data_IF_684308639565
#
_entry.id   IF_684308639565
#
_cell.length_a   1.000
_cell.length_b   1.000
_cell.length_c   1.000
_cell.angle_alpha   90.00
_cell.angle_beta   90.00
_cell.angle_gamma   90.00
#
_symmetry.space_group_name_H-M   'P 1'
#
loop_
_entity.id
_entity.type
_entity.pdbx_description
1 polymer ?
#
# COMPACT_ATOMS: atom_id res chain seq x y z
N UNK A 1 19.28 23.05 1.18
CA UNK A 1 18.57 21.43 0.71
C UNK A 1 17.29 21.65 1.32
N UNK A 2 16.48 21.94 0.81
CA UNK A 2 14.93 21.65 1.55
C UNK A 2 14.37 20.67 2.33
N UNK A 3 14.17 20.61 3.37
CA UNK A 3 13.74 19.67 4.36
C UNK A 3 12.94 18.22 3.44
N UNK A 4 12.34 18.79 2.61
CA UNK A 4 11.16 17.19 1.81
C UNK A 4 12.69 16.69 1.34
N UNK A 5 13.68 17.59 0.32
CA UNK A 5 14.89 16.50 0.06
C UNK A 5 15.69 15.71 1.05
N UNK A 6 15.60 16.55 2.55
CA UNK A 6 16.33 15.55 3.51
C UNK A 6 15.48 14.47 4.11
N UNK A 7 14.19 14.44 4.20
CA UNK A 7 13.07 13.51 4.09
C UNK A 7 13.59 12.32 3.10
N UNK A 8 13.25 12.75 2.20
CA UNK A 8 13.81 11.90 0.57
C UNK A 8 14.92 10.91 0.87
N UNK A 9 16.33 11.70 1.48
CA UNK A 9 17.09 11.12 1.57
C UNK A 9 17.35 9.60 2.98
N UNK A 10 16.58 10.47 3.94
CA UNK A 10 16.28 9.39 4.74
C UNK A 10 15.50 8.02 4.51
N UNK A 11 14.32 8.44 3.64
CA UNK A 11 13.81 7.15 3.02
C UNK A 11 14.76 6.74 2.18
N UNK A 12 15.30 7.06 1.38
CA UNK A 12 16.56 6.01 0.69
C UNK A 12 17.30 4.87 1.36
N UNK A 13 17.99 5.63 2.83
CA UNK A 13 18.68 5.31 3.58
C UNK A 13 18.20 4.35 4.50
N UNK A 14 16.90 4.39 4.82
CA UNK A 14 16.24 3.36 5.37
C UNK A 14 15.90 2.46 4.76
N UNK A 15 15.36 2.23 3.09
CA UNK A 15 15.31 1.70 2.00
C UNK A 15 16.81 0.47 2.04
N UNK A 16 17.94 1.26 1.82
CA UNK A 16 19.19 0.61 1.93
C UNK A 16 19.68 -0.54 3.23
N UNK A 17 18.76 0.13 4.68
CA UNK A 17 19.04 -0.54 5.95
C UNK A 17 18.63 -1.87 5.77
N UNK A 18 17.47 -1.98 4.99
CA UNK A 18 16.53 -3.33 4.89
C UNK A 18 16.47 -3.75 3.96
N UNK A 19 17.25 -3.40 2.31
CA UNK A 19 17.29 -4.07 1.45
C UNK A 19 17.38 -5.92 1.17
N UNK A 20 18.60 -6.23 1.71
CA UNK A 20 18.67 -7.65 2.33
C UNK A 20 18.19 -8.08 3.12
N UNK A 21 16.56 -7.76 3.31
CA UNK A 21 15.87 -8.58 4.02
C UNK A 21 14.82 -8.79 3.34
N UNK A 22 14.17 -9.81 3.93
CA UNK A 22 12.56 -9.54 3.06
C UNK A 22 11.67 -9.59 3.85
N UNK A 23 10.49 -8.72 3.16
CA UNK A 23 9.91 -7.82 3.06
C UNK A 23 8.49 -8.56 3.81
N UNK A 24 8.01 -8.63 4.87
CA UNK A 24 6.34 -9.21 4.36
C UNK A 24 5.59 -8.77 5.28
N UNK A 25 4.70 -8.16 4.39
CA UNK A 25 3.41 -7.30 4.72
C UNK A 25 1.90 -8.67 5.24
N UNK A 26 1.56 -8.19 6.22
CA UNK A 26 0.62 -9.34 6.97
C UNK A 26 -0.57 -8.22 7.28
N UNK A 27 -2.21 -8.66 6.77
CA UNK A 27 -3.17 -8.85 6.55
C UNK A 27 -3.35 -8.56 8.75
N UNK A 28 -4.26 -7.41 8.82
CA UNK A 28 -5.02 -7.37 10.02
C UNK A 28 -5.21 -9.19 11.20
N UNK A 29 -5.61 -9.61 10.46
CA UNK A 29 -5.84 -11.17 11.26
C UNK A 29 -4.72 -11.72 11.71
N UNK A 30 -3.93 -12.03 10.83
CA UNK A 30 -2.14 -12.62 11.09
C UNK A 30 -1.50 -11.90 12.60
N UNK A 31 -1.91 -10.42 12.55
CA UNK A 31 -1.30 -9.61 13.80
C UNK A 31 -1.98 -9.64 14.66
N UNK A 32 -3.47 -9.99 14.91
CA UNK A 32 -4.73 -10.67 15.75
C UNK A 32 -4.33 -11.98 16.38
N UNK A 33 -4.02 -12.55 15.27
CA UNK A 33 -3.27 -14.18 15.93
C UNK A 33 -2.40 -14.63 16.87
N UNK A 34 -1.36 -13.25 16.21
CA UNK A 34 -0.06 -13.44 17.19
C UNK A 34 -0.40 -13.01 18.61
N UNK A 35 -0.81 -11.90 18.77
CA UNK A 35 -1.69 -11.18 20.18
C UNK A 35 -2.10 -12.05 20.55
N UNK A 36 -3.32 -13.01 20.09
CA UNK A 36 -4.13 -13.96 21.07
C UNK A 36 -2.77 -14.82 21.41
N UNK A 37 -1.71 -15.80 20.30
CA UNK A 37 -0.77 -16.56 20.70
C UNK A 37 0.19 -15.93 21.78
N UNK A 38 0.51 -14.62 21.78
CA UNK A 38 1.21 -14.33 22.85
C UNK A 38 0.65 -14.05 24.33
N UNK A 39 -0.92 -14.17 24.70
CA UNK A 39 -1.75 -14.13 25.72
C UNK A 39 -2.29 -15.37 25.87
N UNK A 40 -1.55 -16.42 24.98
CA UNK A 40 -2.39 -18.23 25.84
C UNK A 40 -3.22 -18.45 25.10
N UNK A 41 -4.15 -17.47 24.07
CA UNK A 41 -5.29 -17.54 23.46
C UNK A 41 -5.34 -18.88 22.50
N UNK A 42 -6.31 -19.51 21.97
CA UNK A 42 -6.67 -20.39 20.89
C UNK A 42 -5.94 -19.48 19.48
N UNK A 43 -5.66 -19.97 18.25
CA UNK A 43 -5.63 -19.19 17.42
C UNK A 43 -5.54 -20.64 16.57
N UNK A 44 -5.68 -20.36 15.00
CA UNK A 44 -5.41 -21.58 14.07
C UNK A 44 -3.88 -22.02 14.24
N UNK A 45 -3.99 -23.47 13.51
CA UNK A 45 -3.37 -24.26 13.31
C UNK A 45 -1.83 -23.32 12.41
N UNK A 46 -0.78 -23.56 13.25
CA UNK A 46 0.44 -23.29 12.24
C UNK A 46 1.18 -21.84 12.64
N UNK A 47 0.04 -20.68 13.32
CA UNK A 47 0.16 -19.59 13.61
C UNK A 47 1.41 -19.50 14.78
N UNK A 48 1.74 -20.53 15.92
CA UNK A 48 2.98 -20.73 16.67
C UNK A 48 3.85 -20.69 16.23
N UNK A 49 3.82 -22.08 15.00
CA UNK A 49 5.16 -21.81 14.62
C UNK A 49 5.59 -20.98 13.95
N UNK A 50 4.63 -19.98 13.00
CA UNK A 50 5.32 -19.12 11.95
C UNK A 50 5.23 -18.07 12.65
N UNK A 51 4.67 -17.68 13.84
CA UNK A 51 5.12 -16.34 14.76
C UNK A 51 6.49 -16.64 15.17
N UNK A 52 7.00 -17.63 15.90
CA UNK A 52 8.19 -17.79 16.43
C UNK A 52 9.12 -18.27 15.48
N UNK A 53 9.07 -18.56 14.06
CA UNK A 53 10.16 -18.44 12.78
C UNK A 53 10.33 -17.18 12.54
N UNK A 54 8.65 -16.24 12.23
CA UNK A 54 9.06 -14.55 11.91
C UNK A 54 10.02 -14.12 12.89
N UNK A 55 9.63 -14.16 14.10
CA UNK A 55 9.89 -13.34 15.26
C UNK A 55 12.06 -13.73 14.98
N UNK A 56 12.45 -14.87 15.11
CA UNK A 56 13.52 -15.38 15.09
C UNK A 56 14.39 -15.00 13.46
N UNK A 57 13.70 -14.96 12.11
CA UNK A 57 13.70 -14.49 10.96
C UNK A 57 14.22 -12.32 11.49
N UNK A 58 13.39 -12.00 11.89
CA UNK A 58 13.20 -10.72 12.03
C UNK A 58 14.52 -10.51 12.92
N UNK A 59 14.97 -10.87 14.22
CA UNK A 59 16.22 -10.88 15.31
C UNK A 59 17.44 -11.49 14.56
N UNK A 60 17.68 -12.13 13.21
CA UNK A 60 18.67 -12.35 12.83
C UNK A 60 18.56 -11.48 11.71
N UNK A 61 17.92 -10.48 11.61
CA UNK A 61 18.06 -9.91 10.37
C UNK A 61 17.67 -10.51 9.14
N UNK A 62 17.17 -11.11 8.79
CA UNK A 62 16.50 -11.78 7.46
C UNK A 62 14.97 -11.02 6.90
N UNK A 63 14.71 -10.78 7.61
CA UNK A 63 13.27 -10.79 7.25
C UNK A 63 12.89 -9.18 7.86
N UNK A 64 11.80 -8.54 7.77
CA UNK A 64 11.49 -7.13 7.89
C UNK A 64 10.00 -7.34 7.80
N UNK A 65 8.65 -7.12 8.92
CA UNK A 65 7.56 -6.82 8.81
C UNK A 65 7.26 -5.19 8.59
N UNK A 66 6.44 -5.00 7.27
CA UNK A 66 6.19 -4.08 6.76
C UNK A 66 4.35 -3.22 7.53
N UNK A 67 4.19 -1.91 7.72
CA UNK A 67 3.13 -1.56 8.15
C UNK A 67 2.68 -0.38 7.63
N UNK A 68 1.19 -0.42 7.00
CA UNK A 68 0.62 0.91 5.95
C UNK A 68 -0.25 1.40 7.07
N UNK A 69 -0.26 2.73 7.03
CA UNK A 69 -1.22 3.57 7.36
C UNK A 69 -3.29 2.53 7.14
N UNK A 70 -3.47 1.37 6.16
CA UNK A 70 -4.58 0.73 6.20
C UNK A 70 -5.23 0.15 7.42
N UNK A 71 -3.21 -0.84 8.10
CA UNK A 71 -3.87 -1.58 9.41
C UNK A 71 -4.86 -0.81 10.37
N UNK A 72 -4.47 0.17 10.77
CA UNK A 72 -4.62 1.15 11.65
C UNK A 72 -6.56 1.71 11.70
N UNK A 73 -6.50 2.03 10.25
CA UNK A 73 -8.12 2.57 9.41
C UNK A 73 -8.66 1.46 10.06
N UNK A 74 -7.89 0.09 9.02
CA UNK A 74 -9.18 -1.19 9.59
C UNK A 74 -9.63 -1.15 11.04
N UNK A 75 -8.25 -1.45 11.85
CA UNK A 75 -8.54 -1.68 13.11
C UNK A 75 -9.92 -0.88 13.94
N UNK A 76 -9.18 0.39 13.44
CA UNK A 76 -10.18 1.85 14.23
C UNK A 76 -11.76 1.48 13.09
N UNK A 77 -11.86 1.33 12.25
CA UNK A 77 -13.28 0.98 11.78
C UNK A 77 -13.94 0.01 12.28
N UNK A 78 -13.21 -1.23 12.11
CA UNK A 78 -13.98 -2.50 12.32
C UNK A 78 -13.85 -3.32 13.73
N UNK A 79 -13.55 -2.24 14.76
CA UNK A 79 -13.12 -2.49 16.19
C UNK A 79 -12.63 -3.95 16.26
N UNK A 80 -11.97 -4.55 15.58
CA UNK A 80 -11.56 -6.15 15.42
C UNK A 80 -10.41 -6.22 16.55
N UNK A 81 -10.28 -5.78 17.17
CA UNK A 81 -9.48 -5.64 18.52
C UNK A 81 -9.08 -4.13 19.19
N UNK A 82 -9.99 -4.61 20.16
CA UNK A 82 -9.89 -3.66 20.99
C UNK A 82 -9.01 -2.97 22.38
N UNK A 83 -7.58 -4.19 22.55
CA UNK A 83 -6.51 -3.72 23.29
C UNK A 83 -5.64 -3.03 22.13
N UNK A 84 -5.62 -1.92 21.89
CA UNK A 84 -5.04 -0.88 20.71
C UNK A 84 -3.76 -1.04 21.27
N UNK A 85 -3.20 -0.86 22.12
CA UNK A 85 -1.96 -0.77 23.12
C UNK A 85 -0.70 -2.09 22.71
N UNK A 86 -1.66 -3.36 22.65
CA UNK A 86 -0.83 -4.72 22.28
C UNK A 86 -0.87 -4.55 20.94
N UNK A 87 -1.83 -4.17 19.99
CA UNK A 87 -1.54 -4.09 18.47
C UNK A 87 -0.29 -3.29 18.02
N UNK A 88 -0.32 -2.05 18.93
CA UNK A 88 0.74 -0.94 18.70
C UNK A 88 2.32 -2.12 18.85
N UNK A 89 2.36 -2.85 19.95
CA UNK A 89 3.56 -3.16 20.53
C UNK A 89 3.83 -4.65 19.57
N UNK A 90 2.85 -5.50 18.88
CA UNK A 90 3.55 -6.50 18.08
C UNK A 90 3.72 -5.83 17.06
N UNK A 91 3.10 -4.88 16.52
CA UNK A 91 3.45 -4.28 14.73
C UNK A 91 4.99 -3.42 15.46
N UNK A 92 5.27 -2.99 16.29
CA UNK A 92 6.75 -2.24 17.18
C UNK A 92 7.57 -3.26 16.46
N UNK A 93 7.33 -4.75 17.60
CA UNK A 93 8.24 -5.73 17.72
C UNK A 93 8.64 -6.10 16.64
N UNK A 94 7.85 -6.22 15.37
CA UNK A 94 7.77 -7.35 13.94
C UNK A 94 8.48 -6.61 13.51
N UNK A 95 8.08 -4.88 12.75
CA UNK A 95 8.17 -3.87 11.94
C UNK A 95 9.40 -3.16 12.38
N UNK A 96 10.03 -3.14 13.60
CA UNK A 96 11.04 -2.29 14.07
C UNK A 96 10.60 -0.80 13.59
N UNK A 97 9.47 -0.36 13.85
CA UNK A 97 8.83 0.85 12.82
C UNK A 97 9.43 0.88 11.62
N UNK A 98 9.26 -0.15 10.77
CA UNK A 98 9.67 -0.21 9.40
C UNK A 98 8.20 -0.06 8.85
N UNK A 99 7.46 1.16 8.56
CA UNK A 99 6.43 1.47 7.45
C UNK A 99 6.71 1.99 6.14
N UNK A 100 5.54 2.23 5.58
CA UNK A 100 5.39 2.48 4.48
C UNK A 100 4.62 4.07 4.19
N UNK A 101 4.77 4.82 3.17
CA UNK A 101 4.14 6.10 3.24
C UNK A 101 2.65 6.01 2.63
N UNK A 102 1.54 6.63 3.44
CA UNK A 102 0.07 6.82 3.49
C UNK A 102 -0.23 6.63 2.19
N UNK A 103 -1.66 5.81 2.03
CA UNK A 103 -1.79 5.57 0.46
C UNK A 103 -1.79 6.51 -0.92
N UNK A 104 -2.52 7.70 0.06
CA UNK A 104 -2.61 9.29 -1.16
C UNK A 104 -0.98 9.04 -2.00
N UNK A 105 -0.23 9.55 -0.70
CA UNK A 105 1.23 9.99 -0.92
C UNK A 105 1.68 8.94 -2.05
N UNK A 106 1.36 7.34 -1.61
CA UNK A 106 2.42 6.39 -2.78
C UNK A 106 1.51 6.51 -4.07
N UNK A 107 0.04 6.20 -3.61
CA UNK A 107 -0.20 6.24 -5.79
C UNK A 107 -0.08 7.67 -6.43
N UNK A 108 0.44 9.16 -5.49
CA UNK A 108 0.95 9.91 -5.95
C UNK A 108 2.25 9.88 -6.39
N UNK A 109 3.16 9.03 -5.77
CA UNK A 109 4.69 9.03 -5.97
C UNK A 109 4.21 7.94 -7.31
N UNK A 110 3.54 6.62 -7.31
CA UNK A 110 3.49 6.09 -8.50
C UNK A 110 3.20 6.57 -9.50
N UNK A 111 2.11 7.35 -9.85
CA UNK A 111 1.88 8.63 -10.91
C UNK A 111 2.82 9.07 -11.46
N UNK A 112 3.68 9.54 -10.72
CA UNK A 112 4.65 10.46 -10.78
C UNK A 112 6.05 9.68 -11.28
N UNK A 113 6.34 8.69 -11.26
CA UNK A 113 7.03 7.85 -11.86
C UNK A 113 6.62 6.95 -13.17
N UNK A 114 5.20 6.98 -13.26
CA UNK A 114 4.08 6.58 -14.17
C UNK A 114 4.75 7.56 -15.72
N UNK A 115 3.72 9.06 -14.51
CA UNK A 115 3.99 9.65 -15.92
C UNK A 115 5.68 10.24 -16.17
N UNK A 116 6.72 10.52 -15.69
CA UNK A 116 8.24 10.38 -16.11
C UNK A 116 8.70 9.08 -16.76
N UNK A 117 8.15 7.85 -17.01
CA UNK A 117 8.61 6.78 -17.90
C UNK A 117 8.02 7.02 -19.05
N UNK A 118 6.45 7.37 -19.55
CA UNK A 118 5.84 7.79 -20.41
C UNK A 118 6.40 8.72 -20.98
N UNK A 119 6.92 9.92 -20.54
CA UNK A 119 7.77 10.70 -20.83
C UNK A 119 9.11 10.50 -21.46
N UNK A 120 9.72 8.88 -21.26
CA UNK A 120 11.06 8.63 -21.51
C UNK A 120 12.09 9.35 -20.48
N UNK A 121 12.08 9.96 -19.10
CA UNK A 121 12.73 10.63 -18.48
C UNK A 121 13.06 9.50 -17.03
N UNK A 122 12.57 7.86 -17.38
CA UNK A 122 12.95 7.03 -16.38
C UNK A 122 12.77 5.86 -17.31
N UNK A 123 14.15 4.89 -16.57
CA UNK A 123 14.05 3.58 -17.34
C UNK A 123 13.96 2.56 -16.22
N UNK A 124 14.11 2.54 -14.91
CA UNK A 124 13.98 1.77 -14.00
C UNK A 124 12.65 2.10 -12.77
N UNK A 125 11.94 1.39 -12.55
CA UNK A 125 10.87 1.83 -11.95
C UNK A 125 10.82 1.48 -10.19
N UNK A 126 12.36 0.39 -9.65
CA UNK A 126 12.81 0.10 -8.42
C UNK A 126 13.95 1.67 -7.84
N UNK A 127 13.83 2.92 -8.45
CA UNK A 127 13.46 3.68 -8.16
C UNK A 127 12.28 4.27 -7.16
N UNK A 128 11.25 3.82 -7.15
CA UNK A 128 10.44 4.24 -6.66
C UNK A 128 10.59 3.64 -5.36
N UNK A 129 11.04 2.00 -4.95
CA UNK A 129 11.07 1.71 -3.81
C UNK A 129 11.76 2.52 -2.53
N UNK A 130 13.06 3.11 -3.18
CA UNK A 130 13.70 3.75 -2.63
C UNK A 130 13.09 4.94 -1.41
N UNK A 131 12.14 5.15 -1.85
CA UNK A 131 11.43 6.54 -1.60
C UNK A 131 9.32 6.32 -0.55
N UNK A 132 9.51 5.03 -0.85
CA UNK A 132 8.48 5.05 -0.29
C UNK A 132 8.29 4.30 1.35
N UNK A 133 9.74 3.64 1.43
CA UNK A 133 9.68 3.68 3.13
C UNK A 133 9.57 4.43 4.10
N UNK A 134 9.26 4.77 5.45
CA UNK A 134 9.30 5.57 6.12
C UNK A 134 9.44 5.39 7.30
N UNK A 135 9.17 6.08 8.51
CA UNK A 135 9.46 5.98 10.06
C UNK A 135 7.57 5.91 10.44
N UNK A 136 7.38 5.83 11.63
CA UNK A 136 5.75 5.61 11.85
C UNK A 136 5.63 6.75 11.79
N UNK A 137 5.61 8.13 12.26
CA UNK A 137 5.10 9.57 11.87
C UNK A 137 4.68 10.03 11.11
N UNK A 138 5.78 9.78 9.83
CA UNK A 138 5.50 10.14 8.59
C UNK A 138 4.46 9.04 7.55
N UNK A 139 4.33 7.88 8.19
CA UNK A 139 4.02 6.68 7.76
C UNK A 139 1.53 7.28 8.29
N UNK A 140 2.04 7.62 9.72
CA UNK A 140 0.19 8.61 10.41
C UNK A 140 -0.07 9.42 10.15
N UNK A 141 1.35 10.60 10.34
CA UNK A 141 0.89 12.25 10.38
C UNK A 141 1.56 12.60 9.34
N UNK A 142 1.20 13.22 8.67
CA UNK A 142 1.71 13.46 7.19
C UNK A 142 1.79 14.67 7.08
N UNK A 143 1.72 15.70 8.36
CA UNK A 143 1.41 17.09 8.26
C UNK A 143 2.92 17.38 9.07
N UNK A 144 3.88 17.35 8.22
CA UNK A 144 4.78 18.73 8.78
C UNK A 144 4.39 19.94 9.14
N UNK A 145 4.68 20.27 10.39
CA UNK A 145 4.10 21.64 10.68
C UNK A 145 4.31 22.64 9.93
N UNK A 146 3.73 23.64 9.69
CA UNK A 146 3.63 24.51 8.45
C UNK A 146 4.48 25.71 9.61
N UNK A 147 6.13 26.09 8.84
CA UNK A 147 7.23 26.87 9.65
C UNK A 147 7.18 28.17 8.77
N UNK A 148 6.32 27.80 7.77
CA UNK A 148 6.68 29.16 6.87
C UNK A 148 6.49 30.68 7.48
N UNK A 149 5.96 30.88 8.65
CA UNK A 149 6.19 32.24 9.05
C UNK A 149 7.57 32.39 10.63
N UNK A 150 8.17 31.14 10.39
CA UNK A 150 9.05 31.37 11.35
C UNK A 150 10.61 31.70 10.08
N UNK A 151 11.45 32.73 10.99
CA UNK A 151 12.46 33.22 10.24
C UNK A 151 13.74 31.72 10.48
N UNK A 152 13.33 30.87 11.55
CA UNK A 152 14.44 29.97 11.13
C UNK A 152 13.82 29.04 10.86
N UNK A 153 13.03 28.75 9.90
CA UNK A 153 11.93 27.54 9.16
C UNK A 153 13.01 26.75 8.75
N UNK A 154 14.05 26.54 8.16
CA UNK A 154 14.81 25.83 7.64
C UNK A 154 15.25 24.34 8.98
N UNK A 155 15.70 25.53 9.92
CA UNK A 155 16.34 24.70 11.60
C UNK A 155 15.31 23.94 11.93
N UNK A 156 13.82 24.75 12.23
CA UNK A 156 13.15 24.06 12.89
C UNK A 156 12.25 22.58 11.93
N UNK A 157 12.65 22.83 10.61
CA UNK A 157 12.58 21.54 10.01
C UNK A 157 13.32 20.63 9.83
N UNK A 158 14.25 20.75 9.83
CA UNK A 158 14.93 20.01 10.26
C UNK A 158 15.48 18.83 11.61
N UNK A 159 14.51 20.26 13.03
CA UNK A 159 15.20 19.62 14.18
C UNK A 159 13.77 19.03 14.18
N UNK A 160 12.32 18.78 13.25
CA UNK A 160 11.14 18.54 13.41
C UNK A 160 11.69 16.80 12.79
N UNK A 161 12.06 17.08 11.81
CA UNK A 161 12.06 15.77 10.79
C UNK A 161 13.05 14.88 11.58
N UNK A 162 14.50 15.33 12.37
CA UNK A 162 15.40 14.30 13.33
C UNK A 162 14.72 13.63 14.23
N UNK A 163 14.07 14.89 15.18
CA UNK A 163 12.80 14.27 16.04
C UNK A 163 12.17 13.07 16.11
N UNK A 164 11.12 13.56 14.81
CA UNK A 164 10.22 12.55 14.51
C UNK A 164 10.85 11.50 13.90
N UNK A 165 11.45 11.15 13.16
CA UNK A 165 12.58 10.07 12.68
C UNK A 165 12.41 9.07 13.41
N UNK A 166 13.33 9.49 15.01
CA UNK A 166 13.42 8.64 16.03
C UNK A 166 12.49 7.80 17.03
N UNK A 167 11.11 8.62 16.60
CA UNK A 167 9.89 7.78 17.28
C UNK A 167 9.48 6.55 16.84
N UNK A 168 8.97 6.09 17.51
CA UNK A 168 8.81 4.58 17.43
C UNK A 168 6.84 4.49 17.30
N UNK A 169 6.45 3.42 16.76
CA UNK A 169 4.92 3.37 17.43
C UNK A 169 4.27 3.66 18.32
N UNK A 170 4.87 2.80 19.68
CA UNK A 170 4.19 3.59 20.76
C UNK A 170 4.81 5.01 21.23
N UNK A 171 5.10 5.35 21.15
CA UNK A 171 5.81 7.30 21.50
C UNK A 171 4.35 7.82 20.60
N UNK A 172 3.84 6.96 19.06
CA UNK A 172 2.88 8.32 18.62
C UNK A 172 1.43 7.60 19.16
N UNK A 173 1.02 6.01 19.35
CA UNK A 173 -0.07 5.37 19.85
C UNK A 173 -0.22 5.29 20.76
N UNK A 174 0.43 5.18 21.93
CA UNK A 174 0.03 5.07 23.18
C UNK A 174 0.47 6.16 24.11
N UNK A 175 0.71 7.41 23.28
CA UNK A 175 1.24 8.46 24.46
C UNK A 175 -0.70 9.10 24.48
N UNK A 176 -1.21 8.84 25.86
CA UNK A 176 -2.24 9.79 26.19
C UNK A 176 -2.45 11.00 25.79
N UNK A 177 -1.50 11.81 25.65
CA UNK A 177 -1.52 13.28 24.77
C UNK A 177 -1.83 13.32 23.62
N UNK A 178 -1.92 11.93 22.82
CA UNK A 178 -2.37 11.94 21.49
C UNK A 178 -3.81 12.10 20.99
N UNK A 179 -4.15 12.58 20.60
CA UNK A 179 -5.63 12.81 19.78
C UNK A 179 -5.58 11.87 19.46
N UNK A 180 -6.35 10.53 18.81
CA UNK A 180 -6.59 9.48 17.88
C UNK A 180 -7.83 9.73 17.52
N UNK A 181 -8.57 10.87 17.86
CA UNK A 181 -9.71 10.98 17.65
C UNK A 181 -9.93 11.08 15.95
N UNK A 182 -8.63 12.00 15.06
CA UNK A 182 -8.49 11.89 13.68
C UNK A 182 -8.19 10.34 12.86
N UNK A 183 -8.17 9.29 13.49
CA UNK A 183 -8.17 8.34 13.36
C UNK A 183 -9.52 7.51 13.54
N UNK A 184 -10.10 8.32 14.29
CA UNK A 184 -11.62 7.53 14.91
C UNK A 184 -12.35 7.99 13.65
N UNK A 185 -12.81 9.57 13.36
CA UNK A 185 -13.49 9.98 12.97
C UNK A 185 -13.09 9.64 10.91
N UNK A 186 -13.10 8.95 10.47
CA UNK A 186 -12.97 8.41 9.01
C UNK A 186 -14.26 7.97 8.49
N UNK A 187 -15.26 9.20 7.63
CA UNK A 187 -16.46 8.99 7.43
C UNK A 187 -16.81 7.29 6.81
N UNK A 188 -17.76 6.91 7.10
CA UNK A 188 -17.97 5.21 6.68
C UNK A 188 -19.10 5.50 5.26
N UNK A 189 -18.19 5.43 4.24
CA UNK A 189 -18.80 5.19 3.14
C UNK A 189 -18.84 3.89 1.78
N UNK A 190 -18.20 2.89 3.06
CA UNK A 190 -17.95 1.52 2.45
C UNK A 190 -19.43 1.02 1.93
N UNK A 191 -20.90 1.54 2.57
CA UNK A 191 -22.09 0.76 1.97
C UNK A 191 -22.61 1.44 1.06
N UNK A 192 -22.03 2.88 0.90
CA UNK A 192 -22.52 3.25 -0.21
C UNK A 192 -21.33 2.66 -1.80
N UNK A 193 -20.25 2.76 -1.22
CA UNK A 193 -19.33 2.32 -2.12
C UNK A 193 -19.89 0.81 -2.24
N UNK A 194 -19.93 0.04 -1.64
CA UNK A 194 -20.71 -1.20 -1.92
C UNK A 194 -21.41 -1.53 -2.67
N UNK A 195 -23.13 -0.48 -2.10
CA UNK A 195 -23.95 -0.29 -3.23
C UNK A 195 -23.55 0.36 -4.71
N UNK A 196 -22.49 1.34 -4.58
CA UNK A 196 -22.20 1.82 -6.04
C UNK A 196 -21.85 0.58 -7.55
N UNK A 197 -20.85 -0.49 -6.51
CA UNK A 197 -19.92 -1.50 -6.95
C UNK A 197 -20.82 -2.60 -7.04
N UNK A 198 -21.73 -3.26 -6.57
CA UNK A 198 -22.91 -3.89 -6.40
C UNK A 198 -23.93 -3.86 -7.90
N UNK A 199 -24.20 -2.18 -7.45
CA UNK A 199 -25.49 -1.49 -8.97
C UNK A 199 -24.72 -1.90 -10.20
N UNK A 200 -23.40 -1.28 -10.40
CA UNK A 200 -22.69 -1.19 -11.33
C UNK A 200 -22.28 -2.25 -12.43
N UNK A 201 -22.12 -3.43 -11.16
CA UNK A 201 -21.92 -4.98 -11.69
C UNK A 201 -23.09 -5.23 -12.60
N UNK A 202 -23.98 -5.35 -12.08
CA UNK A 202 -25.40 -5.57 -12.58
C UNK A 202 -25.47 -5.13 -13.60
N UNK A 203 -25.46 -3.95 -13.83
CA UNK A 203 -25.90 -2.90 -15.10
C UNK A 203 -24.88 -3.13 -15.94
N UNK A 204 -23.65 -3.49 -15.64
CA UNK A 204 -22.40 -3.51 -17.11
C UNK A 204 -22.17 -5.29 -16.76
N UNK A 205 -22.66 -6.01 -16.61
CA UNK A 205 -22.37 -7.51 -17.31
C UNK A 205 -22.37 -8.04 -18.18
N UNK A 206 -22.69 -7.47 -19.53
CA UNK A 206 -22.42 -7.71 -20.84
C UNK A 206 -21.80 -6.82 -21.60
N UNK A 207 -21.45 -6.36 -20.98
CA UNK A 207 -20.42 -4.85 -21.43
C UNK A 207 -18.87 -5.44 -21.73
N UNK A 208 -18.64 -6.58 -22.02
CA UNK A 208 -17.23 -7.31 -22.37
C UNK A 208 -17.59 -8.62 -22.48
N UNK A 209 -16.90 -8.66 -23.71
CA UNK A 209 -16.40 -9.89 -24.88
C UNK A 209 -15.67 -10.89 -23.89
N UNK A 210 -14.19 -10.25 -23.73
CA UNK A 210 -13.17 -11.07 -22.78
C UNK A 210 -12.68 -9.95 -21.91
N UNK A 211 -11.59 -11.14 -20.80
CA UNK A 211 -11.56 -10.40 -19.39
C UNK A 211 -10.41 -9.14 -19.89
N UNK A 212 -9.77 -9.77 -20.97
CA UNK A 212 -8.67 -7.65 -21.28
C UNK A 212 -9.18 -7.12 -21.52
N UNK A 213 -10.71 -6.77 -22.33
CA UNK A 213 -10.97 -6.31 -22.59
C UNK A 213 -12.12 -5.25 -21.61
N UNK A 214 -12.54 -5.90 -20.28
CA UNK A 214 -12.89 -5.64 -19.63
C UNK A 214 -12.17 -4.87 -17.97
N UNK A 215 -10.47 -5.76 -18.01
CA UNK A 215 -9.08 -4.75 -17.68
C UNK A 215 -8.82 -3.96 -18.53
N UNK A 216 -9.29 -3.30 -19.61
CA UNK A 216 -8.91 -2.20 -20.06
C UNK A 216 -9.86 -1.11 -19.58
N UNK A 217 -11.01 -1.71 -19.91
CA UNK A 217 -12.17 -0.53 -19.16
C UNK A 217 -11.77 0.15 -17.83
N UNK A 218 -11.39 -0.79 -17.23
CA UNK A 218 -11.29 -1.02 -15.59
C UNK A 218 -9.92 0.25 -15.58
N UNK A 219 -8.49 -0.37 -16.10
CA UNK A 219 -7.40 0.54 -16.47
C UNK A 219 -8.00 1.79 -16.77
N UNK A 220 -8.31 1.91 -17.89
CA UNK A 220 -8.85 3.64 -18.43
C UNK A 220 -10.12 4.24 -16.98
N UNK A 221 -10.82 3.90 -16.70
CA UNK A 221 -11.86 4.86 -16.13
C UNK A 221 -11.05 4.65 -14.98
N UNK A 222 -10.11 4.00 -14.42
CA UNK A 222 -8.90 4.57 -13.05
C UNK A 222 -8.23 5.58 -13.47
N UNK A 223 -7.40 5.43 -14.66
CA UNK A 223 -7.08 6.53 -15.21
C UNK A 223 -7.25 8.16 -15.46
N UNK A 224 -8.58 7.68 -16.08
CA UNK A 224 -9.69 8.83 -16.15
C UNK A 224 -9.41 9.87 -14.80
N UNK A 225 -9.68 9.17 -13.49
CA UNK A 225 -9.40 9.80 -12.36
C UNK A 225 -8.61 10.34 -12.07
N UNK A 226 -7.12 9.67 -12.58
CA UNK A 226 -5.70 11.01 -12.51
C UNK A 226 -5.84 12.14 -13.33
N UNK A 227 -6.83 12.21 -14.23
CA UNK A 227 -6.44 13.38 -15.24
C UNK A 227 -5.57 14.36 -14.85
N UNK A 228 -6.56 15.28 -13.36
CA UNK A 228 -5.71 16.25 -13.04
C UNK A 228 -4.81 16.38 -12.52
N UNK A 229 -4.13 15.32 -11.76
CA UNK A 229 -3.12 14.69 -11.16
C UNK A 229 -2.03 14.45 -12.34
N UNK A 230 -2.34 13.78 -13.51
CA UNK A 230 -1.20 14.04 -14.27
C UNK A 230 -0.67 15.65 -15.05
N UNK A 231 -1.86 16.27 -15.37
CA UNK A 231 -1.89 17.88 -15.34
C UNK A 231 -1.05 18.39 -14.13
N UNK A 232 -1.11 18.42 -13.05
CA UNK A 232 0.31 18.70 -12.22
C UNK A 232 1.42 18.20 -11.82
N UNK A 233 1.79 16.67 -12.51
CA UNK A 233 2.35 16.19 -12.30
C UNK A 233 3.58 16.57 -14.11
N UNK A 234 2.79 17.00 -14.78
CA UNK A 234 3.45 17.82 -15.99
C UNK A 234 3.72 19.02 -15.87
N UNK A 235 3.18 19.39 -15.23
CA UNK A 235 3.52 20.86 -14.59
C UNK A 235 4.53 21.09 -13.98
N UNK A 236 4.82 20.46 -13.19
CA UNK A 236 6.10 20.09 -12.04
C UNK A 236 7.47 19.59 -12.70
N UNK A 237 7.07 19.01 -14.06
CA UNK A 237 8.19 19.05 -14.93
C UNK A 237 8.49 19.72 -16.03
N UNK A 238 8.17 21.21 -15.92
CA UNK A 238 8.43 22.29 -16.41
C UNK A 238 7.62 22.51 -18.11
N UNK A 239 6.71 21.70 -18.33
CA UNK A 239 5.75 21.62 -19.26
C UNK A 239 4.86 22.43 -19.61
N UNK A 240 4.69 23.78 -20.81
CA UNK A 240 4.87 24.93 -20.80
C UNK A 240 2.86 25.02 -20.51
N UNK A 241 2.08 26.05 -20.38
CA UNK A 241 0.59 25.74 -19.84
C UNK A 241 -0.50 26.26 -21.35
N UNK A 242 0.73 26.12 -22.23
CA UNK A 242 -0.44 26.68 -23.41
C UNK A 242 -0.97 25.11 -24.22
N UNK A 243 -0.13 23.71 -23.69
CA UNK A 243 -0.31 22.87 -24.47
C UNK A 243 -0.40 21.47 -23.23
N UNK A 244 -0.66 21.89 -22.31
CA UNK A 244 -0.88 20.85 -21.21
C UNK A 244 -1.84 20.05 -21.35
N UNK A 245 -3.45 20.58 -21.56
CA UNK A 245 -4.39 19.48 -21.66
C UNK A 245 -4.49 18.61 -22.85
N UNK A 246 -3.62 18.96 -23.87
CA UNK A 246 -3.22 17.67 -24.95
C UNK A 246 -2.25 16.86 -24.46
N UNK A 247 -1.41 17.18 -24.03
CA UNK A 247 -0.03 16.30 -23.43
C UNK A 247 -0.71 15.42 -22.10
N UNK A 248 -1.96 16.30 -21.18
CA UNK A 248 -2.39 15.10 -20.37
C UNK A 248 -2.85 13.95 -21.19
N UNK A 249 -3.66 14.32 -21.86
CA UNK A 249 -4.66 12.82 -22.50
C UNK A 249 -3.49 12.29 -23.00
N UNK A 250 -2.53 12.93 -24.00
CA UNK A 250 -1.28 11.88 -24.45
C UNK A 250 -0.89 11.24 -23.53
N UNK A 251 -0.28 11.85 -22.28
CA UNK A 251 0.55 10.75 -21.25
C UNK A 251 -0.46 9.81 -21.08
N UNK A 252 -1.66 10.15 -20.54
CA UNK A 252 -2.62 9.34 -19.78
C UNK A 252 -3.26 8.42 -20.90
N UNK A 253 -3.09 8.44 -21.72
CA UNK A 253 -3.34 7.28 -23.13
C UNK A 253 -2.26 6.46 -23.53
N UNK A 254 -0.60 7.15 -23.07
CA UNK A 254 0.32 6.13 -23.24
C UNK A 254 0.53 5.61 -21.77
N UNK A 255 0.49 5.87 -20.53
CA UNK A 255 0.18 5.41 -19.47
C UNK A 255 -0.37 3.90 -19.48
N UNK A 256 -1.82 4.00 -19.95
CA UNK A 256 -2.93 3.00 -20.32
C UNK A 256 -1.87 2.29 -21.73
N UNK A 257 -1.12 2.75 -22.75
CA UNK A 257 -1.33 1.26 -23.60
C UNK A 257 -0.38 0.83 -23.10
N UNK A 258 0.88 1.14 -22.26
CA UNK A 258 1.93 0.69 -21.35
C UNK A 258 1.41 -0.90 -19.94
N UNK A 259 0.25 0.03 -19.56
CA UNK A 259 -0.73 -0.93 -18.62
C UNK A 259 -1.38 -1.81 -19.60
N UNK A 260 -1.93 -2.09 -20.25
CA UNK A 260 -2.62 -2.55 -20.63
C UNK A 260 -2.24 -3.57 -22.11
N UNK A 261 -1.30 -2.81 -22.97
CA UNK A 261 -0.76 -3.21 -24.14
C UNK A 261 0.77 -4.08 -23.87
N UNK A 262 1.36 -3.25 -23.32
CA UNK A 262 2.75 -4.15 -22.58
C UNK A 262 2.98 -4.83 -21.32
N UNK A 263 1.71 -4.86 -21.22
CA UNK A 263 1.63 -5.08 -19.59
C UNK A 263 2.23 -4.81 -18.02
N UNK A 264 3.40 -3.93 -18.62
CA UNK A 264 3.97 -3.38 -17.31
C UNK A 264 3.33 -2.54 -16.52
N UNK A 265 2.37 -3.64 -15.34
CA UNK A 265 1.78 -3.17 -14.69
C UNK A 265 2.05 -2.45 -12.87
N UNK A 266 3.71 -3.20 -13.19
CA UNK A 266 4.42 -2.23 -11.52
C UNK A 266 5.15 -0.52 -12.32
N UNK A 267 4.50 -0.26 -13.22
CA UNK A 267 4.93 0.99 -13.69
C UNK A 267 3.44 2.02 -12.23
N UNK A 268 2.12 1.56 -12.43
CA UNK A 268 1.01 2.33 -11.44
C UNK A 268 0.40 0.83 -10.81
N UNK A 269 1.48 0.28 -9.97
CA UNK A 269 0.76 -1.09 -9.21
C UNK A 269 -0.77 -1.00 -8.63
N UNK A 270 -0.57 0.84 -7.72
CA UNK A 270 -2.14 0.54 -7.57
C UNK A 270 -3.53 0.63 -8.19
N UNK A 271 -3.20 0.90 -9.05
CA UNK A 271 -4.62 1.24 -10.23
C UNK A 271 -4.58 -0.12 -11.35
N UNK A 272 -3.30 -1.16 -11.36
CA UNK A 272 -2.69 -1.59 -11.95
C UNK A 272 -3.47 -3.11 -11.22
N UNK A 273 -3.05 -3.30 -10.00
CA UNK A 273 -4.06 -4.09 -8.94
C UNK A 273 -5.39 -3.85 -8.46
N UNK A 274 -5.66 -2.74 -8.14
CA UNK A 274 -6.91 -2.47 -8.46
C UNK A 274 -8.60 -2.67 -9.35
N UNK A 275 -7.62 -2.14 -10.45
CA UNK A 275 -8.35 -2.66 -11.66
C UNK A 275 -8.76 -4.37 -12.27
N UNK A 276 -7.25 -4.98 -11.96
CA UNK A 276 -7.37 -6.41 -12.08
C UNK A 276 -8.34 -7.26 -10.88
N UNK A 277 -8.25 -6.63 -9.96
CA UNK A 277 -9.30 -7.37 -8.85
C UNK A 277 -10.85 -7.09 -9.20
N UNK A 278 -11.13 -5.65 -9.36
CA UNK A 278 -12.28 -5.08 -10.15
C UNK A 278 -12.65 -5.96 -10.98
N UNK A 279 -11.76 -6.13 -12.14
CA UNK A 279 -12.42 -6.94 -13.13
C UNK A 279 -12.44 -8.31 -13.00
N UNK A 280 -11.58 -8.85 -12.18
CA UNK A 280 -12.09 -10.30 -11.85
C UNK A 280 -13.22 -10.60 -11.23
N UNK A 281 -13.95 -9.58 -10.09
CA UNK A 281 -15.07 -9.89 -9.79
C UNK A 281 -15.98 -9.58 -10.70
N UNK A 282 -16.01 -8.60 -11.72
CA UNK A 282 -16.76 -8.34 -12.36
C UNK A 282 -17.17 -9.20 -13.57
N UNK A 283 -16.02 -10.56 -14.22
CA UNK A 283 -15.72 -11.30 -15.00
C UNK A 283 -16.88 -12.46 -14.70
N UNK A 284 -15.95 -12.97 -13.00
CA UNK A 284 -16.39 -14.24 -12.50
C UNK A 284 -18.17 -13.83 -11.95
N UNK A 285 -19.01 -14.13 -12.74
CA UNK A 285 -20.43 -13.49 -12.45
C UNK A 285 -21.01 -13.53 -11.31
N UNK A 286 -20.31 -15.17 -10.65
CA UNK A 286 -21.64 -15.64 -9.60
C UNK A 286 -20.14 -14.95 -8.34
N UNK A 287 -19.50 -14.21 -8.55
CA UNK A 287 -18.64 -13.92 -7.43
C UNK A 287 -19.48 -12.48 -6.85
N UNK A 288 -19.37 -11.93 -5.70
CA UNK A 288 -20.12 -11.14 -5.04
C UNK A 288 -18.85 -10.04 -4.63
N UNK A 289 -19.30 -8.43 -4.59
CA UNK A 289 -18.22 -7.67 -4.06
C UNK A 289 -18.78 -8.17 -2.57
N UNK A 290 -18.03 -7.95 -1.61
CA UNK A 290 -18.29 -8.17 -0.49
C UNK A 290 -17.72 -6.39 0.89
N UNK A 291 -18.19 -6.36 1.47
CA UNK A 291 -18.27 -5.05 2.71
C UNK A 291 -16.97 -4.84 2.34
N UNK A 292 -16.27 -6.19 3.32
CA UNK A 292 -14.99 -6.03 3.25
C UNK A 292 -13.83 -6.05 2.92
N UNK A 293 -14.68 -6.42 1.73
CA UNK A 293 -13.39 -6.45 0.14
C UNK A 293 -12.42 -4.57 -0.23
N UNK A 294 -12.98 -3.95 0.20
CA UNK A 294 -12.95 -2.57 0.61
C UNK A 294 -11.04 -2.26 1.21
N UNK A 295 -10.87 -3.42 2.24
CA UNK A 295 -9.75 -3.25 2.74
C UNK A 295 -8.93 -4.19 2.02
N UNK A 296 -9.60 -5.19 1.97
CA UNK A 296 -8.67 -6.32 1.29
C UNK A 296 -7.44 -5.57 0.03
N UNK A 297 -8.80 -5.38 -0.91
CA UNK A 297 -8.05 -4.82 -2.07
C UNK A 297 -7.09 -3.50 -1.95
N UNK A 298 -7.20 -2.53 -0.62
CA UNK A 298 -6.33 -1.67 0.28
C UNK A 298 -4.66 -2.29 0.24
N UNK A 299 -4.73 -3.43 1.18
CA UNK A 299 -3.99 -4.28 1.72
C UNK A 299 -3.18 -4.56 -0.01
N UNK A 300 -3.64 -5.24 -0.29
CA UNK A 300 -3.34 -5.71 -1.93
C UNK A 300 -2.49 -4.95 -2.65
N UNK A 301 -2.84 -3.74 -2.69
CA UNK A 301 -2.65 -2.56 -3.46
C UNK A 301 -0.91 -1.81 -2.80
N UNK A 302 -0.76 -2.20 -1.54
CA UNK A 302 0.26 -2.24 -0.55
C UNK A 302 1.41 -3.42 -0.59
N UNK A 303 0.66 -4.57 -0.39
CA UNK A 303 1.26 -5.79 -0.03
C UNK A 303 2.19 -6.05 -1.69
N UNK A 304 1.51 -6.36 -2.47
CA UNK A 304 2.27 -7.00 -3.63
C UNK A 304 3.57 -6.31 -4.10
N UNK A 305 3.23 -4.80 -4.17
CA UNK A 305 4.18 -3.89 -5.33
C UNK A 305 5.38 -3.92 -4.21
N UNK A 306 5.12 -3.62 -2.90
CA UNK A 306 5.82 -3.41 -1.69
C UNK A 306 6.96 -4.43 -0.69
N UNK A 307 6.42 -5.71 -0.81
CA UNK A 307 6.54 -6.82 -0.25
C UNK A 307 7.02 -7.99 -0.97
N UNK A 308 7.89 -9.15 -0.76
CA UNK A 308 8.89 -10.36 -0.90
C UNK A 308 7.62 -11.37 -0.43
N UNK A 309 6.76 -11.40 0.70
CA UNK A 309 5.62 -12.21 0.92
C UNK A 309 4.70 -11.07 1.64
N UNK A 310 3.02 -11.69 1.08
CA UNK A 310 1.85 -11.07 1.53
C UNK A 310 0.72 -12.21 1.98
N UNK A 311 0.90 -12.21 3.56
CA UNK A 311 -0.10 -13.20 3.98
C UNK A 311 -1.66 -12.16 4.77
N UNK A 312 -2.46 -13.32 3.56
CA UNK A 312 -3.43 -12.38 3.56
C UNK A 312 -4.64 -13.75 3.95
N UNK A 313 -5.80 -13.75 3.68
CA UNK A 313 -7.06 -14.32 4.52
C UNK A 313 -7.36 -15.42 3.04
N UNK A 314 -8.39 -16.15 3.11
CA UNK A 314 -8.03 -17.34 2.39
C UNK A 314 -8.73 -16.84 0.59
N UNK A 315 -9.84 -15.82 0.84
CA UNK A 315 -10.49 -15.72 -0.19
C UNK A 315 -9.48 -14.44 -1.19
N UNK A 316 -9.01 -14.07 -0.26
CA UNK A 316 -8.10 -12.63 -1.03
C UNK A 316 -6.82 -13.40 -1.89
N UNK A 317 -6.10 -14.70 -1.24
CA UNK A 317 -4.95 -15.62 -2.01
C UNK A 317 -5.53 -16.51 -2.73
N UNK A 318 -6.95 -16.56 -2.58
CA UNK A 318 -7.27 -17.56 -3.93
C UNK A 318 -7.58 -16.53 -5.08
N UNK A 319 -8.30 -15.00 -4.79
CA UNK A 319 -8.33 -14.06 -5.57
C UNK A 319 -7.02 -13.67 -6.59
N UNK A 320 -6.37 -13.03 -5.88
CA UNK A 320 -4.70 -13.09 -6.69
C UNK A 320 -3.74 -14.24 -6.95
N UNK A 321 -4.55 -15.07 -6.49
CA UNK A 321 -3.81 -16.41 -7.13
C UNK A 321 -4.76 -17.03 -8.61
N UNK A 322 -5.77 -16.21 -8.96
CA UNK A 322 -6.26 -16.68 -10.05
C UNK A 322 -5.42 -16.55 -11.63
N UNK A 323 -5.63 -17.78 -12.66
CA UNK A 323 -4.87 -17.31 -13.45
C UNK A 323 -5.03 -16.03 -14.28
N UNK A 324 -5.81 -15.85 -14.38
CA UNK A 324 -6.67 -13.84 -15.17
C UNK A 324 -5.71 -13.07 -14.29
N UNK A 325 -5.37 -13.50 -13.07
CA UNK A 325 -4.80 -12.26 -12.06
C UNK A 325 -3.63 -12.21 -11.70
N UNK A 326 -2.98 -13.48 -11.86
CA UNK A 326 -1.61 -13.69 -12.23
C UNK A 326 -1.00 -13.36 -13.57
N UNK A 327 -1.83 -12.98 -14.32
CA UNK A 327 -1.20 -12.25 -15.94
C UNK A 327 -0.90 -10.54 -15.54
N UNK A 328 -1.36 -9.99 -14.61
CA UNK A 328 -1.32 -8.72 -13.54
C UNK A 328 -0.47 -8.83 -12.83
N UNK A 329 0.24 -9.59 -12.56
CA UNK A 329 1.57 -9.76 -11.47
C UNK A 329 2.71 -10.02 -11.75
N UNK A 330 3.05 -8.98 -12.37
CA UNK A 330 4.50 -8.86 -12.66
C UNK A 330 5.14 -8.51 -11.22
N UNK A 331 5.17 -8.90 -10.41
CA UNK A 331 5.60 -8.51 -8.82
C UNK A 331 6.26 -9.59 -8.31
N UNK A 332 7.44 -9.65 -7.42
CA UNK A 332 8.05 -10.78 -6.72
C UNK A 332 7.34 -11.14 -5.87
N UNK A 333 6.52 -10.87 -5.48
CA UNK A 333 5.39 -10.95 -4.21
C UNK A 333 4.71 -12.08 -4.17
N UNK A 334 5.08 -12.99 -3.06
CA UNK A 334 4.18 -14.52 -2.86
C UNK A 334 3.43 -14.17 -1.83
N UNK A 335 1.69 -14.78 -2.53
CA UNK A 335 0.68 -14.75 -2.04
C UNK A 335 0.06 -15.77 -1.39
N UNK A 336 -0.12 -15.72 -0.19
CA UNK A 336 -0.81 -17.24 0.46
C UNK A 336 -1.23 -17.05 2.05
N UNK A 337 -2.89 -17.71 2.00
CA UNK A 337 -3.20 -18.12 3.40
C UNK A 337 -2.86 -18.75 4.33
N UNK A 338 -2.01 -19.31 4.04
CA UNK A 338 -1.86 -20.48 4.55
C UNK A 338 -0.45 -20.52 5.54
N UNK A 339 -0.44 -20.66 6.72
CA UNK A 339 0.57 -20.81 7.74
C UNK A 339 1.61 -21.71 7.39
N UNK A 340 1.31 -22.78 6.84
CA UNK A 340 2.25 -23.55 7.10
C UNK A 340 3.14 -23.77 5.34
N UNK A 341 2.44 -23.00 4.32
CA UNK A 341 2.93 -22.72 3.04
C UNK A 341 3.90 -21.09 3.58
N UNK A 342 3.53 -20.33 4.73
CA UNK A 342 4.13 -19.03 4.50
C UNK A 342 5.92 -19.84 5.73
N UNK A 343 5.62 -20.68 6.57
CA UNK A 343 6.77 -21.09 7.06
C UNK A 343 7.30 -21.61 6.39
N UNK A 344 7.05 -22.17 5.41
CA UNK A 344 7.70 -22.93 3.86
C UNK A 344 8.66 -21.91 3.55
N UNK A 345 8.33 -20.85 3.11
CA UNK A 345 8.50 -19.77 2.02
C UNK A 345 9.34 -18.89 3.02
N UNK A 346 9.52 -18.63 4.42
CA UNK A 346 10.27 -18.19 5.40
C UNK A 346 11.78 -18.99 5.78
N UNK A 347 11.42 -20.57 5.59
CA UNK A 347 12.88 -21.23 5.98
C UNK A 347 13.61 -21.09 4.71
N UNK A 348 13.28 -20.99 3.77
CA UNK A 348 14.08 -20.90 2.34
C UNK A 348 14.65 -19.58 2.28
N UNK A 349 14.96 -18.68 3.23
CA UNK A 349 15.73 -17.62 3.41
C UNK A 349 16.83 -17.43 4.56
#
# INVERSE_FOLDING_TARGET
MNSFVKFLSKNRELFFQYQDRKIIYLDLNYWIDFIKFENNLVVRKGIPELYKLLLDSIEKKKAITLISDIHLRENFKKKKYNNYSSLIKIFQKLSKNFCIIPMIERELNELNYAVLFAKGKLNDFQERRKSIYTKPIFAYHANFPNFDESENREELEDSYLNFSWEKSLSDIFVNPAIDLGKFQNIEDHEEEVFRILTTGKAENLSDSNSFDELLGKELFGSLDFYTDYITTALRNLGEKEYDVNSETIATRNHIFYILHKEKKFNIFPSVAIGAGIHSLIRWNKPMEYQKSLSFDILHSKVAIPYSDIFLTDGHISSLINNKQLKMINNFNCQVTSDPEIAIELLSHF
#
